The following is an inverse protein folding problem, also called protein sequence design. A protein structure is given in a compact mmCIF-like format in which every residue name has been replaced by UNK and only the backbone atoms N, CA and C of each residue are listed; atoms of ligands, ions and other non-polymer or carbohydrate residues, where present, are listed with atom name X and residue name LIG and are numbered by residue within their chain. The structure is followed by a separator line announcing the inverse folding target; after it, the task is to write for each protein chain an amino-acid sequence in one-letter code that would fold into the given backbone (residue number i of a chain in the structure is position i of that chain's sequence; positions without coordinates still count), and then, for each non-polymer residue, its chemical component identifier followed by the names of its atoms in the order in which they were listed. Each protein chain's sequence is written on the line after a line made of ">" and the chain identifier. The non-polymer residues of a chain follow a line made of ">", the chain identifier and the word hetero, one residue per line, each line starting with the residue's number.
data_IF_522624176846
#
_entry.id   IF_522624176846
#
_cell.length_a   1.000
_cell.length_b   1.000
_cell.length_c   1.000
_cell.angle_alpha   90.00
_cell.angle_beta   90.00
_cell.angle_gamma   90.00
#
_symmetry.space_group_name_H-M   'P 1'
#
loop_
_entity.id
_entity.type
_entity.pdbx_description
1 polymer ?
#
# COMPACT_ATOMS: atom_id res chain seq x y z
N UNK A 1 17.40 12.42 4.38
CA UNK A 1 16.80 12.10 3.22
C UNK A 1 17.07 10.86 2.89
N UNK A 2 16.26 10.66 1.64
CA UNK A 2 16.85 9.33 0.63
C UNK A 2 17.73 9.78 0.06
N UNK A 3 18.59 9.33 -1.22
CA UNK A 3 19.44 9.58 -2.22
C UNK A 3 19.73 8.12 -2.60
N UNK A 4 18.68 7.72 -3.71
CA UNK A 4 18.51 6.85 -4.21
C UNK A 4 18.13 5.90 -2.71
N UNK A 5 19.79 4.46 -3.04
CA UNK A 5 19.86 3.27 -1.84
C UNK A 5 20.45 4.24 -0.59
N UNK A 6 20.50 5.25 -0.08
CA UNK A 6 21.33 5.84 0.52
C UNK A 6 20.69 6.54 1.53
N UNK A 7 21.26 6.46 2.67
CA UNK A 7 20.40 7.82 4.20
C UNK A 7 21.31 9.04 4.24
N UNK A 8 21.11 9.96 3.84
CA UNK A 8 21.55 11.28 3.78
C UNK A 8 21.40 11.79 5.23
N UNK A 9 22.06 11.88 5.93
CA UNK A 9 22.02 12.53 7.22
C UNK A 9 22.53 13.90 7.47
N UNK A 10 21.93 15.13 7.99
CA UNK A 10 21.84 16.26 8.06
C UNK A 10 22.35 16.63 9.84
N UNK A 11 23.17 16.97 10.52
CA UNK A 11 23.14 16.85 11.97
C UNK A 11 23.83 18.41 12.26
N UNK A 12 23.50 18.86 13.21
CA UNK A 12 24.57 20.33 13.26
C UNK A 12 25.87 20.33 14.01
N UNK A 13 26.02 19.09 14.87
CA UNK A 13 26.91 18.59 15.46
C UNK A 13 27.12 17.11 14.78
N UNK A 14 29.04 16.66 14.66
CA UNK A 14 28.75 15.34 14.52
C UNK A 14 28.22 14.57 15.89
N UNK A 15 27.48 13.66 14.91
CA UNK A 15 26.75 12.62 15.97
C UNK A 15 28.07 11.68 16.42
N UNK A 16 27.66 10.70 17.60
CA UNK A 16 28.41 9.81 18.29
C UNK A 16 29.06 8.48 16.88
N UNK A 17 29.79 8.11 17.30
CA UNK A 17 29.95 6.95 16.13
C UNK A 17 29.23 5.48 16.93
N UNK A 18 28.79 5.69 17.59
CA UNK A 18 27.41 4.50 17.84
C UNK A 18 26.50 5.28 17.44
N UNK A 19 26.09 5.50 17.37
CA UNK A 19 24.91 6.23 16.49
C UNK A 19 25.40 5.94 15.17
N UNK A 20 26.26 5.94 14.38
CA UNK A 20 26.38 6.00 13.09
C UNK A 20 26.56 4.95 12.36
N UNK A 21 26.90 3.88 13.61
CA UNK A 21 27.03 2.51 13.63
C UNK A 21 25.93 1.73 13.48
N UNK A 22 25.42 1.87 14.71
CA UNK A 22 23.73 1.63 14.49
C UNK A 22 23.06 1.95 13.18
N UNK A 23 22.95 3.29 13.17
CA UNK A 23 22.53 3.60 11.76
C UNK A 23 22.95 2.83 10.04
N UNK A 24 23.79 2.54 10.06
CA UNK A 24 24.64 1.68 9.10
C UNK A 24 24.04 0.19 9.26
N UNK A 25 24.36 -0.53 10.45
CA UNK A 25 23.76 -1.91 10.55
C UNK A 25 22.82 -2.05 10.15
N UNK A 26 21.67 -0.91 10.83
CA UNK A 26 20.22 -1.19 9.99
C UNK A 26 19.88 -0.30 8.79
N UNK A 27 20.82 0.07 8.27
CA UNK A 27 20.72 1.09 7.02
C UNK A 27 19.42 0.58 5.88
N UNK A 28 19.58 -0.78 5.46
CA UNK A 28 19.01 -1.02 4.49
C UNK A 28 17.45 -1.28 5.07
N UNK A 29 17.10 -1.34 6.09
CA UNK A 29 16.32 -1.71 6.92
C UNK A 29 14.95 -0.46 7.07
N UNK A 30 15.87 0.62 7.61
CA UNK A 30 15.36 1.69 7.85
C UNK A 30 15.40 2.55 6.14
N UNK A 31 16.18 2.26 5.06
CA UNK A 31 15.50 3.30 3.69
C UNK A 31 15.01 2.59 3.30
N UNK A 32 14.55 1.49 3.91
CA UNK A 32 13.48 0.12 3.34
C UNK A 32 11.92 1.16 3.50
N UNK A 33 12.10 1.00 5.25
CA UNK A 33 10.93 1.77 5.72
C UNK A 33 10.86 3.15 4.70
N UNK A 34 11.38 3.90 5.31
CA UNK A 34 11.21 5.58 4.56
C UNK A 34 10.69 5.68 3.21
N UNK A 35 10.86 4.66 2.19
CA UNK A 35 10.75 4.47 0.95
C UNK A 35 9.33 4.01 1.19
N UNK A 36 9.26 3.64 1.94
CA UNK A 36 7.77 2.54 1.61
C UNK A 36 6.45 4.17 2.45
N UNK A 37 7.17 5.52 3.03
CA UNK A 37 6.79 6.07 3.27
C UNK A 37 6.45 7.18 2.92
N UNK A 38 7.66 7.67 1.95
CA UNK A 38 8.46 8.89 0.84
C UNK A 38 7.29 8.30 -0.81
N UNK A 39 6.95 6.79 -0.80
CA UNK A 39 6.45 6.65 -1.58
C UNK A 39 4.73 6.56 -1.71
N UNK A 40 3.85 7.41 -0.64
CA UNK A 40 3.14 7.71 0.03
C UNK A 40 2.35 8.97 -1.29
N UNK A 41 1.59 8.75 -2.06
CA UNK A 41 1.01 9.66 -3.20
C UNK A 41 0.58 10.81 -2.10
N UNK A 42 0.70 11.94 -2.61
CA UNK A 42 -0.33 12.86 -2.22
C UNK A 42 -1.97 13.14 -2.84
N UNK A 43 -2.54 13.99 -2.58
CA UNK A 43 -3.62 14.09 -3.20
C UNK A 43 -3.70 14.32 -4.52
N UNK A 44 -2.56 15.45 -5.19
CA UNK A 44 -2.40 15.95 -6.23
C UNK A 44 -2.05 14.86 -7.31
N UNK A 45 -0.87 13.34 -6.51
CA UNK A 45 -0.82 12.26 -7.17
C UNK A 45 -2.09 11.51 -7.30
N UNK A 46 -3.13 11.26 -6.60
CA UNK A 46 -4.14 10.44 -6.53
C UNK A 46 -5.27 11.27 -7.82
N UNK A 47 -5.48 12.69 -7.97
CA UNK A 47 -5.71 13.04 -8.80
C UNK A 47 -5.36 12.97 -10.36
N UNK A 48 -4.07 13.36 -10.45
CA UNK A 48 -3.57 13.11 -11.94
C UNK A 48 -3.73 11.27 -12.26
N UNK A 49 -3.47 10.27 -11.15
CA UNK A 49 -3.69 9.17 -11.57
C UNK A 49 -5.05 8.85 -12.10
N UNK A 50 -5.90 9.56 -11.43
CA UNK A 50 -7.62 8.94 -12.11
C UNK A 50 -7.48 9.71 -12.79
N UNK A 51 -7.53 10.77 -13.22
CA UNK A 51 -7.68 11.70 -14.30
C UNK A 51 -6.83 10.83 -15.62
N UNK A 52 -5.55 10.73 -15.06
CA UNK A 52 -4.91 9.73 -16.70
C UNK A 52 -5.80 8.53 -16.72
N UNK A 53 -6.50 7.84 -16.04
CA UNK A 53 -7.03 6.11 -16.10
C UNK A 53 -8.08 6.84 -16.79
N UNK A 54 -9.21 7.89 -16.41
CA UNK A 54 -10.20 8.10 -17.02
C UNK A 54 -9.98 8.62 -18.63
N UNK A 55 -8.99 9.37 -19.20
CA UNK A 55 -9.01 10.05 -19.96
C UNK A 55 -8.54 8.72 -21.15
N UNK A 56 -7.76 7.68 -20.64
CA UNK A 56 -7.54 6.38 -21.28
C UNK A 56 -8.62 5.52 -21.61
N UNK A 57 -9.70 5.67 -20.43
CA UNK A 57 -11.01 4.68 -20.61
C UNK A 57 -11.45 5.33 -21.78
N UNK A 58 -11.76 6.36 -21.49
CA UNK A 58 -12.51 7.41 -22.47
C UNK A 58 -12.55 7.44 -24.35
N UNK A 59 -10.62 7.99 -24.25
CA UNK A 59 -10.54 8.32 -25.40
C UNK A 59 -9.76 7.15 -26.17
N UNK A 60 -9.17 6.03 -25.50
CA UNK A 60 -9.11 5.11 -25.92
C UNK A 60 -9.70 4.37 -25.59
N UNK A 61 -10.49 3.62 -24.96
CA UNK A 61 -11.53 3.01 -24.87
C UNK A 61 -12.77 3.04 -25.14
N UNK A 62 -13.01 4.45 -25.22
CA UNK A 62 -14.25 4.47 -25.91
C UNK A 62 -15.78 4.50 -25.00
N UNK A 63 -15.14 4.55 -24.33
CA UNK A 63 -16.20 4.72 -22.76
C UNK A 63 -16.89 6.35 -22.67
N UNK A 64 -17.95 6.59 -22.46
CA UNK A 64 -18.64 7.41 -21.98
C UNK A 64 -18.27 7.56 -20.93
N UNK A 65 -17.90 9.55 -20.16
CA UNK A 65 -16.97 9.66 -19.42
C UNK A 65 -17.98 9.06 -17.70
N UNK A 66 -18.93 9.11 -17.59
CA UNK A 66 -19.07 8.62 -16.53
C UNK A 66 -18.39 7.13 -16.11
N UNK A 67 -18.28 6.19 -17.11
CA UNK A 67 -18.32 4.77 -16.84
C UNK A 67 -16.72 4.88 -17.04
N UNK A 68 -15.66 5.87 -17.70
CA UNK A 68 -14.52 5.65 -17.88
C UNK A 68 -14.24 6.19 -16.62
N UNK A 69 -14.85 7.38 -15.51
CA UNK A 69 -14.67 7.85 -14.69
C UNK A 69 -14.53 6.40 -12.98
N UNK A 70 -15.89 5.93 -13.39
CA UNK A 70 -16.28 4.51 -12.16
C UNK A 70 -15.10 3.60 -12.83
N UNK A 71 -14.33 3.28 -14.01
CA UNK A 71 -13.27 2.22 -14.62
C UNK A 71 -11.95 2.88 -13.96
N UNK A 72 -11.83 4.07 -13.82
CA UNK A 72 -10.65 5.23 -13.03
C UNK A 72 -10.62 4.73 -11.53
N UNK A 73 -11.63 4.92 -11.01
CA UNK A 73 -11.86 4.89 -9.62
C UNK A 73 -11.29 3.03 -9.08
N UNK A 74 -12.25 2.35 -9.91
CA UNK A 74 -11.84 0.83 -9.81
C UNK A 74 -9.96 0.97 -9.83
N UNK A 75 -8.89 1.30 -10.69
CA UNK A 75 -7.84 1.21 -10.77
C UNK A 75 -7.30 2.01 -9.65
N UNK A 76 -7.95 3.28 -9.20
CA UNK A 76 -7.06 4.07 -8.44
C UNK A 76 -7.38 2.89 -6.80
N UNK A 77 -8.42 2.80 -6.83
CA UNK A 77 -9.05 1.18 -5.64
C UNK A 77 -7.60 0.35 -5.58
N UNK A 78 -7.12 0.16 -6.93
CA UNK A 78 -6.17 -1.31 -6.90
C UNK A 78 -4.83 -0.85 -6.50
N UNK A 79 -4.57 0.56 -6.97
CA UNK A 79 -3.62 0.89 -6.94
C UNK A 79 -3.11 1.09 -4.87
N UNK A 80 -4.79 1.86 -4.37
CA UNK A 80 -4.05 1.97 -3.17
C UNK A 80 -4.00 1.03 -2.20
N UNK A 81 -4.49 -0.31 -2.93
CA UNK A 81 -4.01 -1.68 -1.98
C UNK A 81 -2.79 -1.91 -2.37
N UNK A 82 -2.24 -1.75 -3.20
CA UNK A 82 -0.51 -1.90 -3.70
C UNK A 82 -0.08 -1.15 -2.55
N UNK A 83 -0.16 -0.06 -2.48
CA UNK A 83 0.64 1.05 -1.73
C UNK A 83 0.24 1.00 -0.50
N UNK A 84 -1.02 0.60 0.01
CA UNK A 84 -0.64 0.50 1.22
C UNK A 84 -0.79 -1.24 1.86
N UNK A 85 -0.13 -2.01 1.89
CA UNK A 85 0.01 -3.30 2.11
C UNK A 85 -0.03 -3.57 3.78
N UNK A 86 -0.40 -4.67 4.05
CA UNK A 86 -0.81 -5.27 5.43
C UNK A 86 -0.01 -6.52 5.59
N UNK A 87 1.11 -6.69 6.31
CA UNK A 87 1.25 -7.70 7.42
C UNK A 87 0.41 -8.21 8.22
N UNK A 88 0.67 -9.56 8.56
CA UNK A 88 0.71 -10.02 9.81
C UNK A 88 1.55 -11.30 10.05
N UNK A 89 1.44 -11.49 11.20
CA UNK A 89 2.08 -12.47 11.70
C UNK A 89 1.86 -13.97 11.51
N UNK A 90 2.57 -15.13 11.20
CA UNK A 90 1.67 -16.52 11.39
C UNK A 90 0.89 -17.03 12.33
N UNK A 91 0.58 -18.27 12.50
CA UNK A 91 -0.62 -18.67 13.45
C UNK A 91 -1.78 -18.09 14.04
N UNK A 92 -2.51 -17.12 13.86
CA UNK A 92 -3.89 -16.39 13.52
C UNK A 92 -4.29 -15.76 12.40
N UNK A 93 -6.13 -16.21 11.90
CA UNK A 93 -6.65 -15.43 10.96
C UNK A 93 -6.42 -13.53 11.50
N UNK A 94 -5.71 -12.85 10.36
CA UNK A 94 -6.13 -11.21 10.79
C UNK A 94 -7.45 -11.45 10.63
N UNK A 95 -8.48 -11.63 9.94
CA UNK A 95 -9.78 -11.64 9.94
C UNK A 95 -10.44 -11.30 11.32
N UNK A 96 -10.46 -12.99 11.60
CA UNK A 96 -11.53 -13.24 12.35
C UNK A 96 -10.31 -13.97 13.81
N UNK A 97 -9.27 -13.65 13.94
CA UNK A 97 -8.90 -13.97 15.28
C UNK A 97 -8.34 -15.55 15.09
N UNK A 98 -9.22 -16.07 14.57
CA UNK A 98 -9.04 -17.88 14.78
C UNK A 98 -7.25 -18.45 14.39
N UNK A 99 -7.21 -19.40 15.15
CA UNK A 99 -5.99 -20.00 15.01
C UNK A 99 -6.40 -20.92 13.63
N UNK A 100 -5.41 -21.82 13.41
CA UNK A 100 -5.19 -23.18 11.64
C UNK A 100 -6.11 -24.19 12.62
N UNK A 101 -6.63 -24.77 11.48
CA UNK A 101 -7.24 -25.99 11.78
C UNK A 101 -7.05 -27.18 10.42
N UNK A 102 -7.01 -28.64 10.94
CA UNK A 102 -6.71 -29.12 9.47
C UNK A 102 -7.24 -28.95 8.45
N UNK A 103 -8.95 -28.54 8.63
CA UNK A 103 -9.32 -28.61 7.47
C UNK A 103 -10.04 -26.68 7.09
N UNK A 104 -8.92 -26.40 7.88
CA UNK A 104 -9.10 -24.31 7.59
C UNK A 104 -8.00 -24.16 7.86
N UNK A 105 -6.91 -24.49 7.40
CA UNK A 105 -5.52 -23.73 6.98
C UNK A 105 -5.23 -22.13 6.74
N UNK A 106 -4.23 -21.74 7.71
CA UNK A 106 -4.59 -20.40 7.59
C UNK A 106 -3.21 -20.23 6.35
N UNK A 107 -3.45 -19.61 5.24
CA UNK A 107 -2.13 -19.34 3.91
C UNK A 107 -1.77 -17.94 4.02
N UNK A 108 -0.99 -17.78 3.52
CA UNK A 108 -0.41 -16.66 3.07
C UNK A 108 -0.78 -15.85 2.05
N UNK A 109 -1.52 -14.37 1.84
CA UNK A 109 -2.17 -13.87 1.02
C UNK A 109 -0.74 -12.47 0.82
N UNK A 110 -0.42 -11.80 -0.53
CA UNK A 110 0.21 -11.08 -0.76
C UNK A 110 1.79 -11.40 -1.42
N UNK A 111 2.85 -10.58 -1.69
CA UNK A 111 3.61 -10.54 -2.12
C UNK A 111 4.97 -10.56 -1.33
N UNK A 112 6.33 -11.61 -1.37
CA UNK A 112 7.34 -11.59 -0.54
C UNK A 112 8.03 -10.33 -0.31
N UNK A 113 8.00 -9.28 -1.09
CA UNK A 113 8.69 -8.09 -1.15
C UNK A 113 7.71 -7.25 -0.16
N UNK A 114 5.96 -7.20 -0.29
CA UNK A 114 5.55 -6.13 0.53
C UNK A 114 4.88 -6.93 2.10
N UNK A 115 5.19 -8.44 2.20
CA UNK A 115 4.86 -9.19 2.89
C UNK A 115 3.67 -10.32 3.19
N UNK A 116 3.28 -10.91 4.15
CA UNK A 116 2.66 -11.75 3.84
C UNK A 116 1.14 -10.95 5.07
N UNK A 117 -0.21 -11.54 4.75
CA UNK A 117 -1.29 -11.92 5.74
C UNK A 117 -1.56 -12.97 5.58
N UNK A 118 -1.61 -13.71 6.84
CA UNK A 118 -2.27 -14.61 7.15
C UNK A 118 -4.12 -14.81 7.25
N UNK A 119 -4.14 -15.76 7.04
CA UNK A 119 -5.54 -15.71 6.83
C UNK A 119 -6.64 -17.07 6.24
N UNK A 120 -7.40 -17.45 6.83
CA UNK A 120 -8.61 -18.34 6.19
C UNK A 120 -8.66 -18.42 4.91
N UNK A 121 -8.42 -19.13 3.90
CA UNK A 121 -9.50 -19.06 2.62
C UNK A 121 -10.39 -18.83 2.80
N UNK A 122 -11.48 -19.00 3.47
CA UNK A 122 -12.62 -18.32 3.27
C UNK A 122 -12.94 -16.85 3.79
N UNK A 123 -11.81 -16.55 4.56
CA UNK A 123 -12.13 -15.22 5.46
C UNK A 123 -11.45 -14.02 3.73
N UNK A 124 -10.86 -14.08 3.17
CA UNK A 124 -10.07 -13.54 2.19
C UNK A 124 -11.19 -12.93 1.73
N UNK A 125 -12.17 -13.20 1.41
CA UNK A 125 -12.90 -12.69 0.26
C UNK A 125 -14.14 -11.54 1.40
N UNK A 126 -14.24 -11.76 2.43
CA UNK A 126 -14.41 -10.19 3.49
C UNK A 126 -13.61 -9.55 3.76
N UNK A 127 -12.63 -10.08 3.88
CA UNK A 127 -10.97 -9.16 4.20
C UNK A 127 -10.89 -8.46 3.43
N UNK A 128 -10.67 -8.72 1.94
CA UNK A 128 -10.56 -8.03 1.01
C UNK A 128 -11.43 -6.99 0.50
N UNK A 129 -13.02 -7.40 0.60
CA UNK A 129 -14.14 -6.47 0.37
C UNK A 129 -13.64 -5.21 1.27
N UNK A 130 -13.87 -5.69 3.00
CA UNK A 130 -13.58 -4.64 3.73
C UNK A 130 -12.60 -3.73 3.18
N UNK A 131 -11.54 -4.04 2.62
CA UNK A 131 -10.36 -3.35 2.61
C UNK A 131 -10.28 -2.46 1.16
N UNK A 132 -11.28 -2.92 0.03
CA UNK A 132 -11.86 -2.19 -1.07
C UNK A 132 -12.49 -0.96 -0.57
N UNK A 133 -13.28 -1.66 0.25
CA UNK A 133 -14.62 -0.53 0.55
C UNK A 133 -13.45 0.82 1.72
N UNK A 134 -12.90 0.41 2.31
CA UNK A 134 -11.84 1.49 2.48
C UNK A 134 -11.21 2.66 2.03
N UNK A 135 -10.86 1.54 1.09
CA UNK A 135 -10.05 2.75 -0.03
C UNK A 135 -10.83 3.08 -1.09
N UNK A 136 -11.68 2.98 -1.61
CA UNK A 136 -13.04 3.78 -2.11
C UNK A 136 -13.42 4.73 -1.69
N UNK A 137 -13.82 4.63 -0.23
CA UNK A 137 -13.84 5.63 0.78
C UNK A 137 -13.37 7.06 0.69
N UNK A 138 -11.69 6.27 0.83
CA UNK A 138 -10.72 7.63 1.11
C UNK A 138 -10.14 8.27 -0.20
N UNK A 139 -10.37 7.44 -1.15
CA UNK A 139 -10.26 7.98 -2.22
C UNK A 139 -11.39 8.87 -3.07
N UNK A 140 -12.41 8.45 -2.72
CA UNK A 140 -13.78 9.21 -2.63
C UNK A 140 -13.73 10.27 -2.14
N UNK A 141 -13.11 10.75 -1.15
CA UNK A 141 -13.07 11.50 -0.35
C UNK A 141 -11.91 12.97 -1.11
N UNK A 142 -11.06 12.25 -1.53
CA UNK A 142 -9.71 12.98 -2.07
C UNK A 142 -10.33 13.34 -3.59
N UNK A 143 -10.56 13.17 -4.08
CA UNK A 143 -11.50 12.71 -5.87
C UNK A 143 -12.91 13.93 -5.34
N UNK A 144 -12.96 13.95 -4.36
CA UNK A 144 -14.43 15.01 -4.39
C UNK A 144 -13.73 16.53 -3.54
N UNK A 145 -12.89 16.29 -3.40
CA UNK A 145 -12.11 17.78 -2.32
C UNK A 145 -11.07 18.27 -3.32
N UNK A 146 -10.73 17.98 -4.40
CA UNK A 146 -10.43 18.71 -5.89
C UNK A 146 -11.07 19.37 -6.50
#
# INVERSE_FOLDING_TARGET
>A
MLDGHDLLLTAAEAPPDEVLSALSRHKHEIVTLLRSTHERWSEEDWLASFDERAGIAEFDGGMERRDAEARALECCVVEWLNRNPVCSPPGRCLHCGGSEATLDELVPFGTELSGHVWLHSRCWAAWHGNRKAMAAAVLSAILRGG
#
